data_IF_689691505874
#
_entry.id   IF_689691505874
#
_cell.length_a   1.000
_cell.length_b   1.000
_cell.length_c   1.000
_cell.angle_alpha   90.00
_cell.angle_beta   90.00
_cell.angle_gamma   90.00
#
_symmetry.space_group_name_H-M   'P 1'
#
loop_
_entity.id
_entity.type
_entity.pdbx_description
1 polymer ?
#
# COMPACT_ATOMS: atom_id res chain seq x y z
N UNK A 1 11.02 2.96 21.32
CA UNK A 1 11.40 2.39 20.18
C UNK A 1 12.24 1.44 20.28
N UNK A 2 12.24 0.60 19.60
CA UNK A 2 12.37 -0.61 19.13
C UNK A 2 13.57 -0.24 17.91
N UNK A 3 14.59 -1.46 18.37
CA UNK A 3 15.94 -1.50 17.14
C UNK A 3 16.16 -2.82 17.27
N UNK A 4 16.26 -3.16 15.42
CA UNK A 4 16.84 -4.33 15.86
C UNK A 4 18.06 -4.37 14.55
N UNK A 5 18.87 -5.46 14.40
CA UNK A 5 19.74 -5.45 13.47
C UNK A 5 18.96 -6.33 12.03
N UNK A 6 19.41 -5.86 10.71
CA UNK A 6 18.79 -6.34 9.90
C UNK A 6 19.61 -6.04 8.77
N UNK A 7 20.86 -6.91 8.44
CA UNK A 7 21.95 -6.95 7.68
C UNK A 7 21.16 -7.17 6.37
N UNK A 8 19.99 -7.54 5.89
CA UNK A 8 19.50 -7.86 4.21
C UNK A 8 17.87 -7.36 4.79
N UNK A 9 17.21 -7.46 3.61
CA UNK A 9 15.85 -6.50 3.42
C UNK A 9 14.96 -7.93 4.53
N UNK A 10 14.04 -7.69 5.38
CA UNK A 10 13.30 -8.38 6.16
C UNK A 10 11.56 -8.38 5.73
N UNK A 11 10.85 -9.13 6.07
CA UNK A 11 9.87 -9.16 6.12
C UNK A 11 8.77 -8.78 7.19
N UNK A 12 8.17 -7.43 7.08
CA UNK A 12 7.48 -6.84 7.93
C UNK A 12 6.04 -7.12 8.06
N UNK A 13 5.30 -7.68 9.27
CA UNK A 13 3.89 -8.34 9.25
C UNK A 13 3.39 -6.94 10.48
N UNK A 14 2.74 -6.06 9.73
CA UNK A 14 2.24 -5.45 10.96
C UNK A 14 0.17 -5.57 10.52
N UNK A 15 -0.19 -5.61 11.84
CA UNK A 15 -1.48 -5.19 11.73
C UNK A 15 -2.34 -4.87 13.29
N UNK A 16 -3.01 -3.31 12.33
CA UNK A 16 -3.06 -2.37 13.80
C UNK A 16 -4.40 -2.02 13.49
N UNK A 17 -5.56 -1.60 14.33
CA UNK A 17 -6.92 -1.71 14.46
C UNK A 17 -7.48 -0.17 13.31
N UNK A 18 -6.59 0.70 14.01
CA UNK A 18 -6.24 2.01 13.70
C UNK A 18 -5.63 3.31 13.72
N UNK A 19 -5.04 4.08 12.83
CA UNK A 19 -4.20 4.94 12.94
C UNK A 19 -3.43 5.38 11.40
N UNK A 20 -1.84 5.52 12.16
CA UNK A 20 -1.15 6.44 11.02
C UNK A 20 0.19 5.06 10.41
N UNK A 21 0.59 4.42 9.44
CA UNK A 21 1.37 3.98 8.65
C UNK A 21 2.20 4.42 8.38
N UNK A 22 3.44 4.58 8.77
CA UNK A 22 4.88 5.33 7.66
C UNK A 22 6.08 4.28 7.89
N UNK A 23 6.08 4.08 6.52
CA UNK A 23 7.16 2.70 6.47
C UNK A 23 8.31 3.56 5.55
N UNK A 24 9.48 3.28 5.82
CA UNK A 24 10.24 4.04 5.35
C UNK A 24 11.97 3.21 5.19
N UNK A 25 11.78 2.98 3.75
CA UNK A 25 12.55 1.80 3.62
C UNK A 25 13.54 2.90 2.75
N UNK A 26 15.01 2.13 2.85
CA UNK A 26 16.18 2.97 2.65
C UNK A 26 17.11 2.58 2.86
N UNK A 27 19.09 2.74 2.62
CA UNK A 27 20.21 2.11 2.61
C UNK A 27 20.03 1.96 3.78
N UNK A 28 20.09 0.55 4.44
CA UNK A 28 20.79 0.86 5.84
C UNK A 28 20.72 -1.06 6.52
N UNK A 29 21.19 -1.37 7.81
CA UNK A 29 21.26 -2.08 8.10
C UNK A 29 20.79 -2.54 9.26
N UNK A 30 19.88 -1.37 9.76
CA UNK A 30 19.03 -1.58 11.04
C UNK A 30 17.41 -1.49 10.76
N UNK A 31 16.93 -1.72 11.56
CA UNK A 31 15.37 -1.47 11.50
C UNK A 31 14.99 -0.97 12.62
N UNK A 32 14.12 0.21 12.85
CA UNK A 32 13.65 0.37 13.78
C UNK A 32 12.74 1.04 13.92
N UNK A 33 11.44 0.41 14.82
CA UNK A 33 10.05 0.52 15.08
C UNK A 33 9.80 1.49 15.98
N UNK A 34 9.28 2.67 15.95
CA UNK A 34 8.54 3.24 16.72
C UNK A 34 6.94 3.43 16.53
N UNK A 35 6.04 3.27 18.42
CA UNK A 35 4.95 3.17 17.95
C UNK A 35 4.39 3.98 19.38
N UNK A 36 3.54 5.09 18.47
CA UNK A 36 2.75 6.33 19.71
C UNK A 36 1.46 6.78 19.72
N UNK A 37 1.11 6.48 20.06
CA UNK A 37 -0.35 6.91 20.64
C UNK A 37 -1.01 8.07 19.21
N UNK A 38 -1.60 8.13 18.64
CA UNK A 38 -2.42 9.47 17.87
C UNK A 38 -2.46 10.48 18.44
N UNK A 39 -3.21 10.33 19.33
CA UNK A 39 -3.28 11.95 19.94
C UNK A 39 -3.11 11.46 21.78
N UNK A 40 -2.10 11.37 22.12
CA UNK A 40 -1.40 11.53 23.60
C UNK A 40 -2.45 12.36 24.85
N UNK A 41 -3.73 13.01 24.40
CA UNK A 41 -4.12 13.42 25.34
C UNK A 41 -5.61 12.83 25.55
N UNK A 42 -5.91 11.34 24.83
CA UNK A 42 -6.66 10.45 24.22
C UNK A 42 -6.02 9.21 25.16
N UNK A 43 -6.74 9.21 26.42
CA UNK A 43 -6.34 7.65 27.06
C UNK A 43 -6.52 6.14 26.41
N UNK A 44 -7.48 6.23 25.34
CA UNK A 44 -7.96 4.95 24.10
C UNK A 44 -6.71 5.02 23.20
N UNK A 45 -5.81 5.70 22.93
CA UNK A 45 -5.25 6.29 21.77
C UNK A 45 -3.99 5.54 22.80
N UNK A 46 -3.65 6.11 23.94
CA UNK A 46 -2.37 5.80 25.28
C UNK A 46 -2.56 4.09 24.67
N UNK A 47 -3.59 3.59 25.54
CA UNK A 47 -4.00 2.11 25.93
C UNK A 47 -3.87 1.25 24.39
N UNK A 48 -3.92 1.75 23.36
CA UNK A 48 -4.19 1.32 22.05
C UNK A 48 -2.70 1.25 21.57
N UNK A 49 -1.57 2.14 21.74
CA UNK A 49 0.01 2.06 21.73
C UNK A 49 0.64 1.17 22.46
N UNK A 50 0.15 1.04 23.87
CA UNK A 50 0.44 0.56 24.91
C UNK A 50 0.16 -1.16 24.62
N UNK A 51 -0.64 -1.65 23.67
CA UNK A 51 -0.72 -2.65 23.14
C UNK A 51 -0.30 -3.23 22.46
N UNK A 52 0.16 -2.59 21.39
CA UNK A 52 1.36 -2.96 20.07
C UNK A 52 2.35 -3.90 20.93
N UNK A 53 2.71 -4.75 20.38
CA UNK A 53 3.40 -6.11 20.25
C UNK A 53 4.67 -5.79 19.26
N UNK A 54 5.80 -5.38 19.34
CA UNK A 54 6.90 -5.28 18.70
C UNK A 54 7.79 -6.74 18.71
N UNK A 55 8.06 -7.49 17.78
CA UNK A 55 8.74 -8.67 18.40
C UNK A 55 9.48 -8.76 16.52
N UNK A 56 10.91 -9.46 16.68
CA UNK A 56 11.90 -9.13 15.70
C UNK A 56 12.46 -11.15 16.01
N UNK A 57 12.28 -11.99 15.10
CA UNK A 57 12.05 -13.36 15.25
C UNK A 57 12.93 -13.29 13.67
N UNK A 58 13.65 -14.07 13.14
CA UNK A 58 14.16 -14.53 12.29
C UNK A 58 14.29 -14.16 10.75
N UNK A 59 14.45 -12.69 10.46
CA UNK A 59 14.44 -11.81 9.63
C UNK A 59 12.85 -11.19 9.54
N UNK A 60 11.84 -12.01 10.30
CA UNK A 60 10.39 -11.63 10.11
C UNK A 60 10.47 -9.95 11.67
N UNK A 61 9.52 -9.30 11.45
CA UNK A 61 9.17 -8.15 12.31
C UNK A 61 7.90 -7.95 12.53
N UNK A 62 7.14 -8.48 13.76
CA UNK A 62 5.53 -8.66 13.58
C UNK A 62 5.27 -7.49 14.49
N UNK A 63 4.91 -6.37 14.29
CA UNK A 63 4.17 -5.11 14.88
C UNK A 63 2.94 -5.78 15.04
N UNK A 64 2.11 -5.99 15.87
CA UNK A 64 0.61 -6.21 16.03
C UNK A 64 0.12 -6.12 17.25
N UNK A 65 -1.31 -5.27 17.27
CA UNK A 65 -2.34 -5.01 18.16
C UNK A 65 -2.35 -6.17 19.06
N UNK A 66 -2.39 -6.64 20.43
CA UNK A 66 -2.89 -7.81 21.24
C UNK A 66 -4.69 -7.53 20.66
N UNK A 67 -4.55 -8.79 20.81
CA UNK A 67 -6.59 -8.77 20.64
C UNK A 67 -7.61 -8.07 21.61
N UNK A 68 -8.50 -7.30 21.03
CA UNK A 68 -9.38 -6.82 21.26
C UNK A 68 -10.25 -7.66 22.27
N UNK A 69 -10.68 -7.33 23.72
CA UNK A 69 -11.36 -8.36 24.36
C UNK A 69 -12.87 -7.18 24.95
N UNK A 70 -13.97 -7.86 24.41
CA UNK A 70 -14.81 -6.74 24.91
C UNK A 70 -15.58 -6.03 23.91
N UNK A 71 -16.82 -5.89 23.99
CA UNK A 71 -17.87 -5.11 22.77
C UNK A 71 -17.46 -3.72 22.47
N UNK A 72 -16.91 -2.77 23.82
CA UNK A 72 -16.45 -1.21 23.40
C UNK A 72 -15.65 -1.30 22.82
N UNK A 73 -14.43 -2.46 23.08
CA UNK A 73 -13.24 -2.12 22.17
C UNK A 73 -13.46 -2.44 20.65
N UNK A 74 -13.87 -2.96 19.94
CA UNK A 74 -14.72 -2.87 18.62
C UNK A 74 -15.34 -1.89 17.93
N UNK A 75 -15.94 -1.03 18.65
CA UNK A 75 -16.64 0.17 18.72
C UNK A 75 -15.59 1.44 18.29
N UNK A 76 -14.28 1.45 19.46
CA UNK A 76 -13.37 2.62 19.28
C UNK A 76 -11.95 1.98 20.03
N UNK A 77 -11.52 1.33 18.52
CA UNK A 77 -10.10 0.72 19.10
C UNK A 77 -9.11 1.56 19.77
N UNK A 78 -9.01 2.89 19.56
CA UNK A 78 -7.67 3.52 19.92
C UNK A 78 -6.92 3.79 18.57
N UNK A 79 -6.45 4.81 18.45
CA UNK A 79 -5.85 5.27 17.13
C UNK A 79 -4.04 5.42 17.25
N UNK A 80 -2.96 4.65 16.73
CA UNK A 80 -1.77 4.52 16.73
C UNK A 80 -0.67 5.03 15.46
N UNK A 81 0.34 5.39 15.85
CA UNK A 81 0.96 6.47 15.17
C UNK A 81 2.37 5.19 14.95
N UNK A 82 2.71 4.26 14.18
CA UNK A 82 3.51 3.52 13.74
C UNK A 82 4.19 3.90 12.78
N UNK A 83 5.61 3.80 13.15
CA UNK A 83 6.82 4.41 12.45
C UNK A 83 7.84 3.33 12.09
N UNK A 84 7.65 2.72 11.13
CA UNK A 84 8.88 1.52 10.81
C UNK A 84 9.80 1.72 9.86
N UNK A 85 11.63 2.19 10.20
CA UNK A 85 12.53 2.28 9.40
C UNK A 85 12.94 0.85 9.09
N UNK A 86 13.07 0.58 7.70
CA UNK A 86 13.31 -0.70 6.88
C UNK A 86 14.08 -0.44 5.61
N UNK A 87 15.29 -1.78 5.72
CA UNK A 87 16.17 -1.96 4.57
C UNK A 87 15.19 -1.63 3.40
N UNK A 88 15.38 -1.50 2.35
CA UNK A 88 15.27 -0.98 0.90
C UNK A 88 15.03 -2.46 0.50
N UNK A 89 13.63 -2.70 -0.10
CA UNK A 89 13.44 -4.00 -0.93
C UNK A 89 12.95 -4.84 0.60
N UNK A 90 13.03 -4.75 1.50
CA UNK A 90 11.71 -5.14 2.26
C UNK A 90 10.57 -5.51 2.06
N UNK A 91 9.88 -6.51 2.46
CA UNK A 91 8.30 -7.18 2.09
C UNK A 91 7.44 -6.41 3.58
N UNK A 92 6.54 -6.12 3.19
CA UNK A 92 5.71 -5.60 4.11
C UNK A 92 4.03 -6.43 3.64
N UNK A 93 3.72 -7.21 4.95
CA UNK A 93 1.88 -7.59 4.86
C UNK A 93 1.27 -6.68 6.14
N UNK A 94 0.77 -5.79 5.77
CA UNK A 94 -0.02 -4.77 7.06
C UNK A 94 -1.48 -4.69 6.38
N UNK A 95 -1.98 -4.96 7.61
CA UNK A 95 -3.36 -4.94 7.97
C UNK A 95 -3.94 -3.61 8.49
N UNK A 96 -5.04 -2.95 8.40
CA UNK A 96 -5.38 -1.98 9.23
C UNK A 96 -6.62 -1.52 9.07
N UNK A 97 -8.15 -1.29 9.73
CA UNK A 97 -9.25 -1.44 9.46
C UNK A 97 -9.41 0.11 8.89
N UNK A 98 -9.00 1.15 9.57
CA UNK A 98 -8.78 2.43 9.76
C UNK A 98 -7.99 3.08 9.45
N UNK A 99 -6.88 3.32 8.43
CA UNK A 99 -5.10 4.43 8.65
C UNK A 99 -5.02 4.77 7.53
N UNK A 100 -4.02 5.39 7.34
CA UNK A 100 -3.04 5.67 6.59
C UNK A 100 -1.64 5.48 6.20
N UNK A 101 -1.63 4.84 5.09
CA UNK A 101 -0.44 4.14 5.23
C UNK A 101 0.54 4.66 3.39
N UNK A 102 1.66 4.95 4.52
CA UNK A 102 3.00 6.10 4.00
C UNK A 102 3.75 5.30 3.30
N UNK A 103 4.29 4.42 2.32
CA UNK A 103 5.41 4.15 2.24
C UNK A 103 6.53 4.88 1.14
N UNK A 104 7.52 5.69 2.12
CA UNK A 104 8.54 6.37 1.41
C UNK A 104 9.87 5.33 1.16
N UNK A 105 10.41 5.37 -0.18
CA UNK A 105 11.41 4.77 -0.80
C UNK A 105 11.32 3.37 -1.20
N UNK A 106 12.22 2.33 -1.37
CA UNK A 106 11.80 1.09 -2.04
C UNK A 106 10.94 0.58 -1.45
N UNK A 107 10.36 0.15 -1.49
CA UNK A 107 9.57 -1.47 -0.68
C UNK A 107 9.87 -2.55 -1.78
N UNK A 108 10.28 -3.42 -0.73
CA UNK A 108 9.72 -5.25 -1.75
C UNK A 108 8.46 -5.09 -2.35
N UNK A 109 7.99 -6.43 -1.84
CA UNK A 109 6.27 -6.60 -2.45
C UNK A 109 5.64 -6.07 -0.86
N UNK A 110 4.46 -5.35 -1.45
CA UNK A 110 3.75 -5.26 -0.29
C UNK A 110 2.45 -5.16 -0.63
N UNK A 111 1.73 -5.68 0.63
CA UNK A 111 0.76 -6.29 0.84
C UNK A 111 -0.42 -5.53 2.27
N UNK A 112 -1.20 -5.24 1.38
CA UNK A 112 -2.15 -4.12 2.49
C UNK A 112 -3.50 -4.44 2.11
N UNK A 113 -3.94 -4.48 3.25
CA UNK A 113 -5.79 -4.81 3.31
C UNK A 113 -6.57 -3.77 4.64
N UNK A 114 -7.22 -2.92 4.06
CA UNK A 114 -8.02 -2.19 4.83
C UNK A 114 -9.25 -1.87 4.64
N UNK A 115 -10.17 -1.13 5.07
CA UNK A 115 -11.41 -0.89 5.58
C UNK A 115 -11.79 0.50 4.68
N UNK A 116 -11.33 1.24 5.85
CA UNK A 116 -10.99 2.57 4.88
C UNK A 116 -9.88 3.41 5.31
N UNK A 117 -9.25 3.72 4.46
CA UNK A 117 -7.43 4.11 4.12
C UNK A 117 -7.37 4.96 3.23
N UNK A 118 -6.20 5.66 2.98
CA UNK A 118 -5.67 6.36 2.48
C UNK A 118 -3.71 5.30 2.09
N UNK A 119 -3.25 5.34 1.06
CA UNK A 119 -2.29 4.57 0.60
C UNK A 119 -1.55 5.45 -0.67
N UNK A 120 -0.76 5.48 0.38
CA UNK A 120 0.65 6.55 -0.75
C UNK A 120 2.00 5.41 -0.76
N UNK A 121 2.25 5.32 -1.72
CA UNK A 121 3.91 4.70 -1.70
C UNK A 121 4.67 5.27 -2.68
N UNK A 122 5.77 5.39 -2.50
CA UNK A 122 6.81 6.14 -3.12
C UNK A 122 7.54 5.04 -4.65
N UNK A 123 7.43 3.90 -4.27
CA UNK A 123 8.51 3.11 -4.55
C UNK A 123 8.11 1.10 -4.71
N UNK A 124 7.20 0.44 -5.06
CA UNK A 124 7.29 -1.17 -4.92
C UNK A 124 7.82 -1.52 -5.99
N UNK A 125 8.28 -2.80 -5.70
CA UNK A 125 8.69 -4.50 -6.51
C UNK A 125 7.35 -5.10 -6.81
N UNK A 126 6.51 -5.26 -5.70
CA UNK A 126 4.89 -5.75 -6.27
C UNK A 126 4.53 -5.23 -5.21
N UNK A 127 2.80 -5.17 -5.59
CA UNK A 127 1.91 -4.75 -4.59
C UNK A 127 0.48 -5.31 -4.99
N UNK A 128 0.16 -5.60 -3.85
CA UNK A 128 -1.16 -6.07 -3.42
C UNK A 128 -2.31 -5.57 -2.38
N UNK A 129 -3.24 -4.16 -3.14
CA UNK A 129 -3.68 -3.62 -2.12
C UNK A 129 -5.23 -3.77 -2.64
N UNK A 130 -5.66 -3.92 -1.26
CA UNK A 130 -7.11 -4.05 -0.98
C UNK A 130 -7.96 -3.18 0.02
N UNK A 131 -9.13 -2.00 -0.69
CA UNK A 131 -9.55 -1.24 0.28
C UNK A 131 -11.13 -1.26 -0.27
N UNK A 132 -11.94 -0.92 1.03
CA UNK A 132 -12.88 -0.62 0.66
C UNK A 132 -14.12 0.52 0.12
N UNK A 133 -12.86 1.42 1.12
CA UNK A 133 -13.30 3.21 1.09
C UNK A 133 -11.70 3.56 1.00
N UNK A 134 -11.72 4.34 0.37
CA UNK A 134 -10.15 5.38 -0.24
C UNK A 134 -9.43 5.35 -1.13
N UNK A 135 -8.38 5.90 -1.28
CA UNK A 135 -6.97 6.19 -2.58
C UNK A 135 -6.17 5.74 -2.48
N UNK A 136 -5.85 5.43 -3.62
CA UNK A 136 -4.15 4.16 -3.68
C UNK A 136 -3.52 5.00 -4.70
N UNK A 137 -2.28 5.49 -4.28
CA UNK A 137 -1.66 6.39 -4.94
C UNK A 137 -0.17 5.39 -4.69
N UNK A 138 0.32 5.08 -6.14
CA UNK A 138 1.68 4.34 -6.35
C UNK A 138 2.40 5.26 -7.20
N UNK A 139 3.32 5.66 -6.97
CA UNK A 139 4.20 6.17 -7.64
C UNK A 139 5.21 5.67 -8.82
N UNK A 140 6.09 4.72 -8.40
CA UNK A 140 6.96 3.43 -9.59
C UNK A 140 6.59 2.62 -8.72
N UNK A 141 5.82 1.28 -9.76
CA UNK A 141 6.00 0.24 -9.38
C UNK A 141 6.14 -0.59 -10.55
N UNK A 142 7.63 -1.08 -10.08
CA UNK A 142 8.35 -2.30 -10.68
C UNK A 142 8.21 -3.58 -11.80
N UNK A 143 7.34 -4.05 -10.73
CA UNK A 143 6.71 -5.48 -11.25
C UNK A 143 5.43 -4.97 -11.04
N UNK A 144 4.57 -6.50 -10.59
CA UNK A 144 3.01 -7.16 -10.76
C UNK A 144 2.37 -6.61 -9.40
N UNK A 145 1.06 -5.87 -10.39
CA UNK A 145 0.36 -5.63 -9.08
C UNK A 145 -1.16 -5.84 -9.87
N UNK A 146 -2.21 -5.87 -8.01
CA UNK A 146 -3.56 -5.80 -7.95
C UNK A 146 -3.76 -5.04 -6.93
N UNK A 147 -4.50 -4.13 -7.32
CA UNK A 147 -4.59 -3.07 -6.98
C UNK A 147 -6.23 -2.94 -6.44
N UNK A 148 -7.27 -2.59 -5.84
CA UNK A 148 -8.48 -3.20 -5.54
C UNK A 148 -9.26 -2.18 -4.90
N UNK A 149 -10.19 -1.19 -4.88
CA UNK A 149 -10.54 -0.36 -3.97
C UNK A 149 -12.62 -0.45 -4.07
N UNK A 150 -13.20 -0.19 -3.64
CA UNK A 150 -14.58 -0.82 -3.70
C UNK A 150 -15.03 0.76 -4.21
N UNK A 151 -14.94 2.03 -3.21
CA UNK A 151 -15.13 3.19 -3.62
C UNK A 151 -13.39 4.56 -3.04
N UNK A 152 -13.46 5.06 -4.30
CA UNK A 152 -11.98 5.73 -4.42
C UNK A 152 -11.09 5.78 -5.81
N UNK A 153 -10.36 6.48 -5.85
CA UNK A 153 -9.25 6.97 -7.06
C UNK A 153 -8.12 6.03 -6.76
N UNK A 154 -7.68 5.17 -8.12
CA UNK A 154 -6.63 4.34 -8.52
C UNK A 154 -5.68 5.52 -9.16
N UNK A 155 -4.59 6.05 -8.71
CA UNK A 155 -3.20 6.23 -9.16
C UNK A 155 -2.34 5.70 -9.40
N UNK A 156 -1.54 5.31 -10.57
CA UNK A 156 -0.44 4.70 -10.56
C UNK A 156 0.36 5.59 -11.63
N UNK A 157 0.90 6.06 -11.11
CA UNK A 157 2.11 7.44 -11.41
C UNK A 157 3.05 7.28 -12.74
N UNK A 158 4.19 5.45 -12.44
CA UNK A 158 4.57 4.65 -13.27
C UNK A 158 4.40 3.82 -12.77
N UNK A 159 4.49 2.80 -13.83
CA UNK A 159 4.39 1.49 -14.21
C UNK A 159 5.76 1.00 -15.40
N UNK A 160 6.62 0.41 -14.80
CA UNK A 160 7.65 -0.35 -15.63
C UNK A 160 7.68 -1.39 -16.53
N UNK A 161 6.48 -2.66 -15.65
CA UNK A 161 6.58 -3.76 -16.21
C UNK A 161 5.70 -5.20 -15.43
N UNK A 162 5.51 -5.94 -15.84
CA UNK A 162 4.67 -6.90 -15.36
C UNK A 162 3.19 -6.71 -15.60
N UNK A 163 2.03 -7.45 -15.03
CA UNK A 163 0.64 -7.39 -14.78
C UNK A 163 0.64 -6.75 -14.12
N UNK A 164 -0.61 -5.19 -14.46
CA UNK A 164 -1.08 -4.66 -13.33
C UNK A 164 -2.60 -5.01 -13.64
N UNK A 165 -3.01 -5.22 -12.63
CA UNK A 165 -4.58 -4.95 -12.20
C UNK A 165 -4.95 -4.21 -11.47
N UNK A 166 -6.03 -3.46 -12.15
CA UNK A 166 -6.24 -2.04 -11.21
C UNK A 166 -8.24 -2.10 -11.48
N UNK A 167 -8.71 -2.19 -10.29
CA UNK A 167 -10.14 -2.34 -9.75
C UNK A 167 -10.82 -1.34 -9.02
N UNK A 168 -11.54 -0.31 -9.36
CA UNK A 168 -12.44 0.41 -8.78
C UNK A 168 -14.12 0.43 -9.01
N UNK A 169 -14.66 0.16 -8.03
CA UNK A 169 -16.20 0.50 -7.75
C UNK A 169 -16.67 1.50 -8.21
N UNK A 170 -16.22 2.76 -7.50
CA UNK A 170 -16.63 3.97 -7.88
C UNK A 170 -15.06 4.86 -7.70
N UNK A 171 -14.93 5.21 -8.84
CA UNK A 171 -13.49 6.11 -8.67
C UNK A 171 -12.57 6.46 -10.27
N UNK A 172 -11.94 7.31 -10.43
CA UNK A 172 -11.03 7.44 -11.70
C UNK A 172 -9.94 5.93 -11.14
N UNK A 173 -9.64 5.76 -12.81
CA UNK A 173 -8.44 4.55 -12.68
C UNK A 173 -7.54 5.61 -13.51
N UNK A 174 -5.96 5.68 -12.94
CA UNK A 174 -4.84 7.02 -13.59
C UNK A 174 -3.81 5.62 -13.59
N UNK A 175 -2.84 5.40 -15.05
CA UNK A 175 -2.03 4.84 -14.62
C UNK A 175 -0.78 5.06 -16.05
N UNK A 176 0.07 5.23 -15.48
CA UNK A 176 1.45 6.13 -16.27
C UNK A 176 2.19 4.42 -16.72
N UNK A 177 2.84 4.12 -18.19
CA UNK A 177 3.75 3.26 -18.52
C UNK A 177 5.14 4.34 -18.51
N UNK A 178 5.95 3.55 -17.85
CA UNK A 178 7.68 4.14 -17.64
C UNK A 178 8.13 4.41 -19.25
N UNK A 179 8.98 5.34 -19.47
CA UNK A 179 9.71 5.36 -20.59
C UNK A 179 10.17 4.41 -21.31
N UNK A 180 9.83 4.22 -22.65
CA UNK A 180 10.19 3.08 -23.87
C UNK A 180 9.94 1.80 -23.22
N UNK A 181 8.60 1.96 -22.21
CA UNK A 181 8.01 1.04 -21.99
C UNK A 181 6.47 0.30 -23.14
N UNK A 182 6.66 -0.43 -23.59
CA UNK A 182 5.30 -1.41 -24.67
C UNK A 182 4.50 -1.58 -23.40
N UNK A 183 3.05 -1.04 -23.70
CA UNK A 183 2.07 -1.43 -22.57
C UNK A 183 0.86 -1.95 -23.28
N UNK A 184 0.19 -2.61 -23.07
CA UNK A 184 -1.00 -3.08 -23.53
C UNK A 184 -2.29 -3.49 -22.18
N UNK A 185 -3.12 -2.14 -22.85
CA UNK A 185 -4.40 -2.26 -22.05
C UNK A 185 -5.56 -2.95 -22.47
N UNK A 186 -6.12 -3.58 -21.06
CA UNK A 186 -7.46 -4.32 -21.30
C UNK A 186 -8.27 -2.82 -20.18
N UNK A 187 -9.25 -2.24 -20.74
CA UNK A 187 -9.99 -1.12 -20.02
C UNK A 187 -11.69 -1.40 -20.66
N UNK A 188 -11.72 -0.96 -18.99
CA UNK A 188 -13.69 -1.72 -18.73
C UNK A 188 -14.07 -0.43 -17.92
N UNK A 189 -14.94 0.58 -18.44
CA UNK A 189 -16.19 1.37 -17.44
C UNK A 189 -17.19 1.03 -17.80
N UNK A 190 -18.29 0.67 -16.75
CA UNK A 190 -19.44 0.69 -16.81
C UNK A 190 -19.83 2.27 -17.34
N UNK A 191 -19.89 3.77 -16.53
CA UNK A 191 -19.50 4.44 -16.75
C UNK A 191 -18.88 5.33 -16.41
N UNK A 192 -18.30 5.96 -17.65
CA UNK A 192 -17.11 7.04 -17.74
C UNK A 192 -16.58 7.28 -18.92
N UNK A 193 -15.49 7.43 -19.54
CA UNK A 193 -14.67 7.32 -20.38
C UNK A 193 -13.69 6.62 -20.51
N UNK A 194 -12.89 6.21 -21.26
CA UNK A 194 -11.23 5.61 -21.39
C UNK A 194 -10.48 6.54 -22.13
N UNK A 195 -9.21 6.85 -21.91
CA UNK A 195 -8.53 7.65 -22.50
C UNK A 195 -7.14 6.37 -22.59
N UNK A 196 -6.82 6.41 -23.65
CA UNK A 196 -5.54 5.69 -23.57
C UNK A 196 -4.60 6.48 -24.80
N UNK A 197 -3.25 6.78 -24.14
CA UNK A 197 -1.92 7.03 -25.04
C UNK A 197 -1.00 6.51 -24.55
N UNK A 198 -1.45 5.38 -24.33
CA UNK A 198 0.18 4.02 -24.57
C UNK A 198 0.70 3.93 -25.92
N UNK A 199 1.71 3.68 -25.67
CA UNK A 199 2.72 3.14 -26.39
C UNK A 199 2.58 1.64 -26.58
N UNK A 200 2.38 1.55 -27.39
CA UNK A 200 1.95 -0.44 -27.96
C UNK A 200 3.04 -0.63 -29.11
N UNK A 201 4.53 -1.31 -28.96
CA UNK A 201 4.98 -1.31 -29.93
C UNK A 201 5.32 -2.89 -29.97
N UNK A 202 5.04 -3.76 -29.37
CA UNK A 202 5.15 -5.78 -29.20
C UNK A 202 3.93 -6.29 -29.38
N UNK A 203 2.35 -5.47 -29.13
CA UNK A 203 1.41 -5.75 -29.21
C UNK A 203 1.11 -6.71 -28.17
N UNK A 204 0.37 -7.78 -28.07
CA UNK A 204 0.09 -8.78 -26.76
C UNK A 204 1.50 -9.05 -26.40
N UNK A 205 2.65 -9.26 -26.70
CA UNK A 205 3.88 -9.43 -25.86
C UNK A 205 4.43 -8.18 -25.37
N UNK A 206 3.74 -7.20 -25.20
CA UNK A 206 4.03 -5.95 -24.25
C UNK A 206 4.45 -6.47 -23.20
N UNK A 207 5.58 -6.03 -22.84
CA UNK A 207 6.05 -6.36 -21.27
C UNK A 207 5.56 -5.71 -19.80
N UNK A 208 4.31 -4.75 -20.27
CA UNK A 208 3.18 -4.22 -19.45
C UNK A 208 1.83 -4.78 -19.94
N UNK A 209 1.17 -5.62 -19.16
CA UNK A 209 0.08 -5.64 -19.54
C UNK A 209 -1.04 -5.19 -18.60
N UNK A 210 -1.67 -3.85 -18.70
CA UNK A 210 -2.71 -3.76 -17.78
C UNK A 210 -3.90 -3.71 -17.63
N UNK A 211 -4.64 -4.42 -17.20
CA UNK A 211 -6.12 -4.61 -16.54
C UNK A 211 -6.10 -3.34 -15.61
N UNK A 212 -7.38 -2.39 -16.14
CA UNK A 212 -7.90 -1.49 -15.95
C UNK A 212 -9.61 -1.58 -15.67
N UNK A 213 -10.28 -1.71 -14.68
CA UNK A 213 -11.85 -1.85 -14.48
C UNK A 213 -12.37 -1.10 -13.41
N UNK A 214 -13.29 -0.11 -14.21
CA UNK A 214 -13.73 0.88 -12.68
C UNK A 214 -15.79 0.57 -13.48
N UNK A 215 -16.44 0.89 -12.16
CA UNK A 215 -18.03 0.83 -12.10
C UNK A 215 -18.17 2.29 -12.76
N UNK A 216 -18.02 3.08 -11.80
CA UNK A 216 -18.17 4.94 -11.72
C UNK A 216 -16.99 5.26 -12.27
N UNK A 217 -16.87 5.88 -12.82
CA UNK A 217 -14.89 6.70 -13.58
C UNK A 217 -14.48 6.60 -14.81
N UNK A 218 -13.51 7.57 -14.73
CA UNK A 218 -12.76 7.81 -16.02
C UNK A 218 -11.79 6.87 -16.00
N UNK A 219 -11.14 6.14 -17.19
CA UNK A 219 -10.33 5.29 -17.01
C UNK A 219 -8.89 6.22 -17.88
N UNK A 220 -8.03 6.59 -17.56
CA UNK A 220 -6.52 6.99 -18.13
C UNK A 220 -5.21 6.59 -17.85
N UNK A 221 -5.24 6.03 -19.15
CA UNK A 221 -3.91 4.91 -19.24
C UNK A 221 -2.63 6.17 -20.48
N UNK A 222 -1.59 6.79 -20.06
CA UNK A 222 -0.12 6.77 -20.97
C UNK A 222 0.73 6.54 -20.62
N UNK A 223 1.03 6.79 -21.47
CA UNK A 223 3.10 6.55 -21.31
C UNK A 223 3.63 8.25 -21.09
N UNK A 224 4.77 8.34 -20.31
CA UNK A 224 5.43 9.02 -20.15
C UNK A 224 6.47 9.70 -20.78
#
# INVERSE_FOLDING_TARGET
MHTFAAPAPIALVLDVPAGRLQLIAGDRDDVTVEVRPADAARGRDVQAAERIDVRCADGVLDVTAAPLTGARALRDPGAVEVTVRLPAGSRVDARAALAELRGVGRLGDLSFEGAQATVEVDEADSARLSLKAGDITVGRLRGAADISTQKGDIDVTEAVGGQVTLRTGHGAVTVGAARDVSAALDAGTAYGRIHNSLRNTEGAGAALQIHATTGYGDITARSL
#
